data_IF_548547141515
#
_entry.id   IF_548547141515
#
_cell.length_a   1.000
_cell.length_b   1.000
_cell.length_c   1.000
_cell.angle_alpha   90.00
_cell.angle_beta   90.00
_cell.angle_gamma   90.00
#
_symmetry.space_group_name_H-M   'P 1'
#
loop_
_entity.id
_entity.type
_entity.pdbx_description
1 polymer ?
#
# COMPACT_ATOMS: atom_id res chain seq x y z
N UNK A 1 -11.29 -6.89 -6.78
CA UNK A 1 -10.14 -6.69 -5.82
C UNK A 1 -10.41 -5.66 -4.39
N UNK A 2 -11.32 -5.29 -4.74
CA UNK A 2 -11.54 -4.33 -2.78
C UNK A 2 -12.41 -5.27 -1.65
N UNK A 3 -13.41 -6.00 -2.63
CA UNK A 3 -13.96 -6.52 -1.33
C UNK A 3 -12.78 -8.39 -1.32
N UNK A 4 -12.77 -8.48 -2.24
CA UNK A 4 -11.06 -9.39 -1.54
C UNK A 4 -10.41 -9.27 -0.59
N UNK A 5 -9.68 -8.24 -0.81
CA UNK A 5 -8.71 -7.47 -0.05
C UNK A 5 -9.16 -7.39 1.82
N UNK A 6 -10.02 -6.97 1.56
CA UNK A 6 -10.91 -6.72 3.13
C UNK A 6 -11.41 -8.27 3.82
N UNK A 7 -11.05 -8.63 3.02
CA UNK A 7 -11.80 -10.25 3.95
C UNK A 7 -10.19 -11.38 3.66
N UNK A 8 -9.21 -10.87 2.90
CA UNK A 8 -7.98 -11.59 2.73
C UNK A 8 -7.15 -11.14 3.98
N UNK A 9 -6.96 -10.02 4.30
CA UNK A 9 -6.23 -9.43 5.02
C UNK A 9 -6.78 -9.01 6.54
N UNK A 10 -6.35 -9.12 7.20
CA UNK A 10 -6.21 -8.85 8.72
C UNK A 10 -5.88 -6.94 8.93
N UNK A 11 -7.15 -6.34 9.70
CA UNK A 11 -6.97 -4.88 9.61
C UNK A 11 -6.77 -3.91 8.67
N UNK A 12 -7.28 -4.36 7.08
CA UNK A 12 -7.06 -3.71 6.24
C UNK A 12 -7.68 -2.27 5.88
N UNK A 13 -8.76 -2.31 6.15
CA UNK A 13 -9.55 -0.92 6.55
C UNK A 13 -9.00 -0.10 7.70
N UNK A 14 -8.73 -0.61 8.83
CA UNK A 14 -8.57 -0.25 10.17
C UNK A 14 -7.12 0.53 9.70
N UNK A 15 -5.84 -0.34 8.80
CA UNK A 15 -4.58 0.26 8.54
C UNK A 15 -4.89 1.60 7.63
N UNK A 16 -5.70 1.66 6.73
CA UNK A 16 -5.98 3.08 5.85
C UNK A 16 -6.53 3.88 7.01
N UNK A 17 -7.44 3.99 7.69
CA UNK A 17 -7.73 4.44 9.19
C UNK A 17 -7.09 5.32 9.72
N UNK A 18 -6.05 4.30 10.00
CA UNK A 18 -4.81 4.89 11.20
C UNK A 18 -4.23 6.00 10.22
N UNK A 19 -3.93 5.29 8.91
CA UNK A 19 -2.92 5.97 8.02
C UNK A 19 -3.55 7.77 7.66
N UNK A 20 -4.84 7.42 7.36
CA UNK A 20 -5.57 8.81 7.18
C UNK A 20 -5.34 9.44 8.67
N UNK A 21 -5.30 9.67 9.76
CA UNK A 21 -4.85 9.86 10.93
C UNK A 21 -3.59 10.61 10.99
N UNK A 22 -2.64 9.38 10.98
CA UNK A 22 -1.21 9.46 11.04
C UNK A 22 -1.10 11.02 9.62
N UNK A 23 -1.56 10.85 8.55
CA UNK A 23 -1.19 12.04 7.35
C UNK A 23 -1.34 13.38 8.17
N UNK A 24 -2.33 13.59 8.90
CA UNK A 24 -2.46 15.15 9.90
C UNK A 24 -1.57 15.84 9.81
N UNK A 25 -0.27 15.02 10.64
CA UNK A 25 0.93 14.99 11.48
C UNK A 25 1.79 15.61 10.25
N UNK A 26 2.01 15.01 8.73
CA UNK A 26 3.00 14.98 7.90
C UNK A 26 2.59 16.26 6.90
N UNK A 27 1.72 16.40 6.82
CA UNK A 27 1.12 17.10 5.06
C UNK A 27 0.86 18.85 5.96
N UNK A 28 2.04 19.22 4.89
CA UNK A 28 1.96 20.33 5.16
C UNK A 28 1.05 21.38 3.90
N UNK A 29 0.91 22.92 4.08
CA UNK A 29 -0.25 23.24 3.52
C UNK A 29 0.20 23.38 1.92
N UNK A 30 1.26 22.34 1.22
CA UNK A 30 1.29 22.15 -0.12
C UNK A 30 2.09 21.07 -0.20
N UNK A 31 1.73 19.67 -0.11
CA UNK A 31 2.50 18.65 -0.05
C UNK A 31 2.31 17.98 -1.41
N UNK A 32 3.43 16.58 -2.08
CA UNK A 32 3.48 16.03 -2.70
C UNK A 32 3.19 14.67 -2.22
N UNK A 33 2.45 13.89 -2.52
CA UNK A 33 2.04 12.25 -1.41
C UNK A 33 2.03 11.31 -2.76
N UNK A 34 3.06 10.34 -2.04
CA UNK A 34 2.86 9.08 -3.40
C UNK A 34 2.32 7.49 -2.39
N UNK A 35 1.47 7.39 -2.98
CA UNK A 35 0.81 5.90 -2.52
C UNK A 35 1.57 5.07 -3.64
N UNK A 36 2.35 4.23 -2.62
CA UNK A 36 3.23 2.89 -3.49
C UNK A 36 2.62 1.65 -3.98
N UNK A 37 1.86 0.81 -4.56
CA UNK A 37 1.30 0.37 -5.12
C UNK A 37 0.12 0.41 -4.89
N UNK A 38 -0.48 1.69 -5.17
CA UNK A 38 -2.33 2.07 -5.29
C UNK A 38 -3.11 1.19 -5.17
N UNK A 39 -3.27 0.73 -5.83
CA UNK A 39 -3.84 -0.58 -6.35
C UNK A 39 -5.18 0.08 -7.16
N UNK A 40 -6.54 -0.40 -6.83
CA UNK A 40 -7.42 0.43 -6.63
C UNK A 40 -7.78 1.87 -6.64
N UNK A 41 -6.74 2.38 -6.49
CA UNK A 41 -6.29 4.32 -5.48
C UNK A 41 -7.86 4.64 -4.47
N UNK A 42 -8.10 3.54 -3.81
CA UNK A 42 -9.34 3.78 -2.74
C UNK A 42 -8.31 4.59 -1.51
N UNK A 43 -7.14 4.79 -1.21
CA UNK A 43 -6.68 4.99 -0.08
C UNK A 43 -6.41 6.67 -0.85
N UNK A 44 -6.20 6.66 -1.93
CA UNK A 44 -5.53 8.34 -2.61
C UNK A 44 -7.26 9.34 -2.49
N UNK A 45 -8.29 8.13 -2.54
CA UNK A 45 -9.18 8.77 -3.29
C UNK A 45 -9.81 9.26 -0.89
N UNK A 46 -9.89 8.66 -0.40
CA UNK A 46 -10.30 8.69 1.08
C UNK A 46 -9.38 10.11 1.63
N UNK A 47 -7.71 10.15 0.87
CA UNK A 47 -6.96 10.95 1.55
C UNK A 47 -7.44 12.80 0.68
N UNK A 48 -7.38 12.27 -0.04
CA UNK A 48 -7.25 13.39 -1.00
C UNK A 48 -8.85 14.47 -0.82
N UNK A 49 -10.18 13.37 -0.02
CA UNK A 49 -11.45 14.05 0.35
C UNK A 49 -11.04 14.24 1.14
N UNK A 50 -10.36 13.79 2.52
CA UNK A 50 -10.36 13.97 3.77
C UNK A 50 -9.46 15.81 3.37
N UNK A 51 -8.62 15.91 2.59
CA UNK A 51 -7.96 17.41 1.99
C UNK A 51 -8.10 17.84 1.21
N UNK A 52 -9.50 18.39 0.44
CA UNK A 52 -9.88 18.75 -0.73
C UNK A 52 -9.78 20.11 -0.25
N UNK A 53 -10.14 21.46 0.54
CA UNK A 53 -9.14 22.41 0.85
C UNK A 53 -8.05 22.73 0.59
N UNK A 54 -6.86 21.81 0.60
CA UNK A 54 -5.31 21.54 0.39
C UNK A 54 -5.20 21.73 -0.76
N UNK A 55 -4.23 22.12 -1.30
CA UNK A 55 -3.31 22.37 -2.48
C UNK A 55 -2.15 21.22 -2.37
N UNK A 56 -2.28 19.44 -2.32
CA UNK A 56 -1.92 18.68 -2.28
C UNK A 56 -2.11 17.58 -4.14
N UNK A 57 -0.92 17.30 -4.06
CA UNK A 57 -0.75 16.26 -5.16
C UNK A 57 -0.07 15.11 -5.06
N UNK A 58 -1.16 14.51 -5.63
CA UNK A 58 -1.50 13.15 -5.39
C UNK A 58 -0.87 12.00 -6.33
N UNK A 59 0.07 11.31 -5.86
CA UNK A 59 0.34 10.52 -7.18
C UNK A 59 0.58 9.13 -6.85
N UNK A 60 -0.23 8.34 -7.51
CA UNK A 60 -0.88 6.83 -7.44
C UNK A 60 -0.23 5.69 -8.18
N UNK A 61 1.25 5.06 -7.77
CA UNK A 61 2.08 4.09 -8.40
C UNK A 61 1.47 2.30 -8.26
N UNK A 62 1.19 1.94 -9.73
CA UNK A 62 1.00 0.84 -9.75
C UNK A 62 1.41 -0.10 -10.89
N UNK A 63 2.14 -1.14 -10.91
CA UNK A 63 2.10 -1.86 -12.00
C UNK A 63 1.39 -2.76 -12.98
N UNK A 64 0.12 -3.12 -12.35
CA UNK A 64 -0.88 -3.44 -13.16
C UNK A 64 -1.73 -2.86 -14.03
N UNK A 65 -2.04 -2.52 -15.05
CA UNK A 65 -2.94 -1.82 -15.55
C UNK A 65 -4.44 -1.56 -15.33
N UNK A 66 -4.76 -2.75 -15.22
CA UNK A 66 -6.03 -2.87 -14.62
C UNK A 66 -6.76 -2.08 -13.61
N UNK A 67 -5.47 -2.20 -12.26
CA UNK A 67 -5.60 -1.49 -10.97
C UNK A 67 -5.52 -0.42 -11.32
N UNK A 68 -4.59 -0.12 -12.40
CA UNK A 68 -4.06 1.68 -12.30
C UNK A 68 -5.46 2.56 -13.49
N UNK A 69 -6.65 1.64 -14.37
CA UNK A 69 -7.54 1.63 -15.23
C UNK A 69 -9.18 2.00 -13.99
N UNK A 70 -8.97 1.27 -13.00
CA UNK A 70 -10.21 1.34 -11.81
C UNK A 70 -9.36 2.73 -11.16
N UNK A 71 -8.43 2.67 -10.64
CA UNK A 71 -7.84 4.08 -9.89
C UNK A 71 -7.86 5.57 -10.48
N UNK A 72 -7.83 5.34 -11.72
CA UNK A 72 -8.17 6.61 -12.66
C UNK A 72 -9.92 6.97 -12.39
N UNK A 73 -10.26 5.97 -13.29
CA UNK A 73 -12.05 5.98 -13.06
C UNK A 73 -12.55 6.75 -11.45
N UNK A 74 -11.92 5.86 -10.49
CA UNK A 74 -12.41 6.13 -8.95
C UNK A 74 -12.01 8.08 -8.88
N UNK A 75 -11.01 8.52 -9.28
CA UNK A 75 -10.33 9.92 -8.95
C UNK A 75 -10.77 10.36 -9.84
N UNK A 76 -11.63 10.13 -11.00
CA UNK A 76 -11.36 11.17 -11.97
C UNK A 76 -11.89 12.61 -11.46
N UNK A 77 -12.76 12.55 -10.64
CA UNK A 77 -13.60 13.97 -10.23
C UNK A 77 -12.37 15.26 -9.48
N UNK A 78 -10.64 14.41 -9.20
CA UNK A 78 -9.98 15.04 -8.35
C UNK A 78 -8.43 15.33 -9.60
N UNK A 79 -8.27 16.36 -9.82
CA UNK A 79 -7.49 17.07 -10.79
C UNK A 79 -6.27 16.62 -9.60
N UNK A 80 -6.36 17.00 -8.78
CA UNK A 80 -4.64 16.75 -7.92
C UNK A 80 -4.33 15.33 -7.84
N UNK A 81 -4.66 14.25 -8.44
CA UNK A 81 -4.74 12.94 -8.16
C UNK A 81 -4.10 12.70 -9.71
N UNK A 82 -2.93 11.72 -9.66
CA UNK A 82 -2.06 11.24 -10.75
C UNK A 82 -2.08 9.88 -10.85
N UNK A 83 -2.14 9.00 -11.25
CA UNK A 83 -2.13 7.61 -11.35
C UNK A 83 -1.08 7.17 -12.04
N UNK A 84 -0.26 6.78 -11.89
CA UNK A 84 1.16 5.91 -12.43
C UNK A 84 1.24 4.62 -12.81
N UNK A 85 1.35 4.18 -13.98
CA UNK A 85 0.88 2.42 -14.20
C UNK A 85 2.83 2.36 -14.66
N UNK A 86 3.86 2.06 -13.78
CA UNK A 86 4.70 2.13 -13.65
C UNK A 86 5.25 0.93 -12.43
N UNK A 87 6.59 0.48 -12.48
CA UNK A 87 7.10 -0.24 -11.22
C UNK A 87 7.93 1.00 -10.40
N UNK A 88 7.22 0.77 -9.02
CA UNK A 88 7.99 1.98 -8.20
C UNK A 88 9.26 1.95 -7.99
N UNK A 89 10.14 1.05 -8.25
CA UNK A 89 11.64 1.53 -8.79
C UNK A 89 12.07 2.01 -9.89
N UNK A 90 10.81 2.42 -10.68
CA UNK A 90 11.74 3.32 -12.15
C UNK A 90 10.61 4.64 -12.23
N UNK A 91 10.04 4.72 -10.75
CA UNK A 91 9.42 6.31 -10.51
C UNK A 91 10.64 7.53 -10.02
N UNK A 92 11.06 8.47 -10.40
CA UNK A 92 11.52 9.76 -10.10
C UNK A 92 11.11 10.42 -9.16
N UNK A 93 10.65 10.13 -7.55
CA UNK A 93 10.01 11.23 -7.29
C UNK A 93 10.47 12.69 -7.05
N UNK A 94 9.38 13.49 -6.59
CA UNK A 94 9.61 14.74 -6.31
C UNK A 94 9.97 14.59 -4.50
N UNK A 95 10.58 16.13 -3.97
CA UNK A 95 10.36 16.56 -3.01
C UNK A 95 9.05 15.95 -2.65
N UNK A 96 8.49 15.45 -1.40
CA UNK A 96 7.79 14.85 -0.77
C UNK A 96 7.48 14.51 1.05
N UNK A 97 6.46 15.28 0.97
CA UNK A 97 5.73 15.42 2.55
C UNK A 97 5.47 13.70 3.19
N UNK A 98 4.51 13.13 1.98
CA UNK A 98 4.60 11.42 2.62
C UNK A 98 4.25 10.79 1.67
N UNK A 99 5.04 9.26 1.95
CA UNK A 99 5.07 8.24 1.14
C UNK A 99 3.91 7.20 2.23
N UNK A 100 2.66 6.39 1.34
CA UNK A 100 2.03 5.41 2.12
C UNK A 100 2.59 4.04 1.35
N UNK A 101 2.64 2.87 1.87
CA UNK A 101 2.57 1.66 0.73
C UNK A 101 1.70 0.57 2.16
N UNK A 102 0.81 0.04 1.54
CA UNK A 102 0.21 -0.68 1.80
C UNK A 102 0.29 -2.23 1.51
N UNK A 103 1.30 -3.29 2.18
CA UNK A 103 1.27 -4.59 1.94
C UNK A 103 1.84 -4.93 -0.06
N UNK A 104 2.64 -4.21 0.09
CA UNK A 104 3.27 -4.25 -1.30
C UNK A 104 4.69 -3.75 -1.92
N UNK A 105 5.13 -3.98 -0.52
CA UNK A 105 7.24 -3.84 -0.54
C UNK A 105 7.49 -5.35 -0.21
N UNK A 106 6.60 -6.25 0.32
CA UNK A 106 6.82 -7.76 -0.07
C UNK A 106 7.09 -8.29 -1.68
N UNK A 107 6.28 -7.76 -2.29
CA UNK A 107 6.46 -8.26 -4.02
C UNK A 107 7.70 -7.58 -4.37
N UNK A 108 8.69 -6.45 -4.16
CA UNK A 108 9.64 -6.28 -4.59
C UNK A 108 10.89 -6.78 -4.15
N UNK A 109 11.75 -7.39 -5.17
CA UNK A 109 12.78 -7.78 -5.16
C UNK A 109 13.55 -7.34 -4.05
N UNK A 110 14.25 -8.67 -3.21
CA UNK A 110 15.14 -8.35 -2.05
C UNK A 110 15.70 -7.27 -2.46
N UNK A 111 16.65 -7.85 -3.59
CA UNK A 111 17.81 -6.94 -3.36
C UNK A 111 17.86 -5.71 -3.81
N UNK A 112 16.60 -5.07 -4.06
CA UNK A 112 16.30 -3.59 -5.12
C UNK A 112 15.43 -2.75 -3.69
N UNK A 113 15.13 -3.59 -2.41
CA UNK A 113 14.73 -2.73 -1.36
C UNK A 113 15.20 -1.90 -0.62
N UNK A 114 16.33 -2.14 -0.41
CA UNK A 114 17.15 -1.25 -0.16
C UNK A 114 17.70 0.40 -0.77
N UNK A 115 17.73 -0.26 -2.15
CA UNK A 115 17.95 0.86 -3.28
C UNK A 115 16.46 1.82 -3.04
N UNK A 116 15.53 1.00 -3.07
CA UNK A 116 14.39 2.20 -3.04
C UNK A 116 13.55 2.53 -1.77
N UNK A 117 14.42 2.02 -0.85
CA UNK A 117 14.41 3.09 0.83
C UNK A 117 15.10 4.07 0.78
N UNK A 118 16.32 4.14 0.23
CA UNK A 118 17.33 5.26 0.39
C UNK A 118 16.62 6.08 -0.56
N UNK A 119 16.14 5.33 -1.99
CA UNK A 119 15.37 6.44 -2.78
C UNK A 119 14.11 7.27 -2.05
N UNK A 120 13.33 6.80 -1.70
CA UNK A 120 12.67 7.30 -0.67
C UNK A 120 12.83 8.14 0.22
N UNK A 121 13.70 8.46 1.42
CA UNK A 121 14.65 8.38 2.77
C UNK A 121 15.34 9.55 1.87
N UNK A 122 15.88 9.55 0.74
CA UNK A 122 16.13 10.87 -0.12
C UNK A 122 15.35 12.10 -0.70
N UNK A 123 14.10 11.74 -1.00
CA UNK A 123 12.61 12.33 -1.50
C UNK A 123 11.95 12.80 -0.55
N UNK A 124 11.54 12.69 1.06
CA UNK A 124 11.35 13.09 1.89
C UNK A 124 11.90 14.90 2.42
N UNK A 125 10.71 15.16 2.16
CA UNK A 125 11.12 16.69 3.06
C UNK A 125 11.45 16.27 4.47
N UNK A 126 12.37 17.59 5.53
CA UNK A 126 12.45 17.61 6.53
C UNK A 126 11.11 17.23 6.97
N UNK A 127 11.17 16.51 7.98
CA UNK A 127 9.79 15.97 8.70
C UNK A 127 8.83 15.41 7.95
N UNK A 128 9.34 14.86 6.83
CA UNK A 128 7.95 14.06 6.29
C UNK A 128 8.25 12.60 6.31
N UNK A 129 7.28 11.52 6.03
CA UNK A 129 7.31 10.51 6.48
C UNK A 129 6.83 9.23 5.50
N UNK A 130 7.35 8.31 5.98
CA UNK A 130 7.08 6.68 5.07
C UNK A 130 6.03 5.91 6.19
N UNK A 131 4.62 6.17 5.97
CA UNK A 131 3.52 4.68 6.49
C UNK A 131 3.78 3.82 5.61
N UNK A 132 3.80 2.99 6.53
CA UNK A 132 4.27 1.43 5.94
C UNK A 132 3.20 0.18 6.51
N UNK A 133 2.45 -0.43 5.86
CA UNK A 133 1.79 -1.73 6.79
C UNK A 133 2.24 -2.58 5.62
N UNK A 134 2.86 -3.44 6.16
CA UNK A 134 3.42 -4.95 5.85
C UNK A 134 3.26 -6.19 6.04
N UNK A 135 3.56 -7.25 5.58
CA UNK A 135 3.61 -8.70 6.85
C UNK A 135 4.92 -8.89 7.42
N UNK A 136 4.80 -8.76 7.67
CA UNK A 136 6.23 -9.24 8.83
C UNK A 136 6.39 -10.85 8.93
N UNK A 137 7.27 -11.31 8.84
CA UNK A 137 7.78 -12.84 9.82
C UNK A 137 8.15 -12.53 10.87
N UNK A 138 7.15 -13.97 11.70
CA UNK A 138 7.62 -13.89 13.19
C UNK A 138 9.55 -14.05 13.41
N UNK A 139 9.57 -13.62 14.87
CA UNK A 139 11.00 -13.86 15.08
C UNK A 139 11.80 -15.36 15.18
N UNK A 140 10.59 -16.44 15.40
CA UNK A 140 11.18 -17.70 15.30
C UNK A 140 10.21 -18.58 14.54
N UNK A 141 11.06 -20.15 14.04
CA UNK A 141 10.04 -21.00 13.51
C UNK A 141 8.47 -21.07 14.45
N UNK A 142 8.97 -21.42 15.84
CA UNK A 142 7.54 -21.64 16.62
C UNK A 142 6.47 -20.28 16.63
N UNK A 143 6.87 -19.56 16.44
CA UNK A 143 5.88 -18.10 16.34
C UNK A 143 5.12 -17.75 15.05
N UNK A 144 6.44 -18.39 14.29
CA UNK A 144 6.01 -18.57 12.46
C UNK A 144 5.12 -18.96 12.39
N UNK A 145 4.80 -20.90 12.28
CA UNK A 145 3.87 -21.39 12.66
C UNK A 145 2.56 -21.25 13.32
N UNK A 146 3.01 -20.87 14.61
CA UNK A 146 1.35 -19.86 15.26
C UNK A 146 0.64 -18.96 14.50
N UNK A 147 1.51 -17.74 13.75
CA UNK A 147 1.12 -17.24 13.60
C UNK A 147 0.34 -17.50 12.00
N UNK A 148 0.42 -18.53 11.24
CA UNK A 148 0.43 -19.33 9.92
C UNK A 148 -0.80 -19.98 10.05
N UNK A 149 -0.67 -20.30 11.46
CA UNK A 149 -2.29 -21.37 12.13
C UNK A 149 -3.57 -20.15 11.97
N UNK A 150 -3.00 -19.58 12.83
CA UNK A 150 -4.27 -18.51 13.34
C UNK A 150 -4.41 -17.41 11.92
N UNK A 151 -3.61 -16.85 10.72
CA UNK A 151 -4.42 -16.84 10.13
C UNK A 151 -5.11 -17.56 8.61
N UNK A 152 -4.95 -18.78 8.94
CA UNK A 152 -5.16 -19.42 8.31
C UNK A 152 -6.83 -19.81 8.39
N UNK A 153 -6.94 -20.20 9.74
CA UNK A 153 -8.54 -19.66 10.97
C UNK A 153 -8.96 -18.56 10.41
N UNK A 154 -8.27 -17.58 10.34
CA UNK A 154 -8.98 -16.11 10.13
C UNK A 154 -9.48 -16.03 8.67
N UNK A 155 -9.02 -16.91 8.01
CA UNK A 155 -9.27 -17.07 6.30
C UNK A 155 -10.56 -18.04 6.32
N UNK A 156 -10.53 -19.01 7.16
CA UNK A 156 -11.61 -19.96 6.70
C UNK A 156 -12.77 -19.06 7.45
N UNK A 157 -12.58 -18.47 8.61
CA UNK A 157 -13.67 -17.44 8.94
C UNK A 157 -14.14 -16.40 8.39
N UNK A 158 -13.72 -15.77 7.38
CA UNK A 158 -14.09 -14.82 6.38
C UNK A 158 -14.51 -15.64 5.11
N UNK A 159 -14.51 -17.11 4.86
CA UNK A 159 -15.44 -18.16 4.15
C UNK A 159 -14.46 -18.45 3.00
N UNK A 160 -13.05 -18.50 3.38
CA UNK A 160 -12.38 -19.40 1.79
C UNK A 160 -11.87 -21.04 2.60
N UNK A 161 -12.49 -21.54 1.50
CA UNK A 161 -11.90 -23.37 1.27
C UNK A 161 -10.50 -23.05 1.85
N UNK A 162 -10.15 -24.26 2.48
CA UNK A 162 -8.88 -24.55 2.28
C UNK A 162 -7.74 -25.00 0.96
N UNK A 163 -8.64 -25.43 0.03
CA UNK A 163 -8.40 -25.52 -1.19
C UNK A 163 -7.76 -24.55 -2.19
N UNK A 164 -8.79 -22.86 -1.33
CA UNK A 164 -7.98 -21.60 -1.71
C UNK A 164 -7.03 -21.18 -1.10
N UNK A 165 -6.71 -21.20 -0.12
CA UNK A 165 -5.66 -20.88 0.79
C UNK A 165 -4.17 -21.85 0.56
N UNK A 166 -4.29 -22.68 0.22
CA UNK A 166 -3.70 -23.73 -0.76
C UNK A 166 -3.14 -22.95 -1.89
N UNK A 167 -4.03 -23.06 -2.80
CA UNK A 167 -3.40 -22.73 -4.59
C UNK A 167 -2.98 -20.97 -3.94
N UNK A 168 -3.74 -20.42 -3.29
CA UNK A 168 -2.86 -19.05 -2.71
C UNK A 168 -1.52 -19.25 -2.74
N UNK A 169 -0.96 -19.93 -1.37
CA UNK A 169 -0.08 -20.12 -0.71
C UNK A 169 1.21 -20.35 -2.23
N UNK A 170 0.55 -21.83 -2.99
CA UNK A 170 1.56 -21.75 -4.11
C UNK A 170 1.61 -20.95 -4.99
N UNK A 171 0.53 -20.22 -5.32
CA UNK A 171 0.80 -19.24 -6.10
C UNK A 171 2.06 -17.62 -5.60
N UNK A 172 2.30 -17.69 -4.77
CA UNK A 172 2.77 -16.98 -3.93
C UNK A 172 4.47 -17.63 -3.64
N UNK A 173 4.96 -18.71 -4.17
CA UNK A 173 5.74 -19.12 -3.96
C UNK A 173 7.02 -18.54 -4.61
N UNK A 174 8.07 -18.05 -4.41
CA UNK A 174 9.93 -17.76 -4.69
C UNK A 174 9.15 -16.06 -4.96
N UNK A 175 8.00 -15.73 -4.27
CA UNK A 175 7.52 -13.66 -4.45
C UNK A 175 8.00 -13.23 -3.30
N UNK A 176 7.72 -14.06 -2.18
CA UNK A 176 7.62 -13.67 -0.67
C UNK A 176 8.50 -14.77 0.21
#
# INVERSE_FOLDING_TARGET
>A
FDKHIKKSVPLYEWSHDVALKFSDFFLAEKSNIYDLGCSTGSFLKALSNKNKDKRHFYYGIDEIKEMCLIAKKKNKNNKNVKILNKKIESVKFKKTSLFTSFYTMQFINPRRRQNLFNKIFKSLNWGGALILFEKVRAPDARFQDMTTQIYNDYKIDQGYSPDEILSKSKSLKGIM
#
